data_IF_153259321253
#
_entry.id   IF_153259321253
#
_cell.length_a   1.000
_cell.length_b   1.000
_cell.length_c   1.000
_cell.angle_alpha   90.00
_cell.angle_beta   90.00
_cell.angle_gamma   90.00
#
_symmetry.space_group_name_H-M   'P 1'
#
loop_
_entity.id
_entity.type
_entity.pdbx_description
1 polymer ?
#
# COMPACT_ATOMS: atom_id res chain seq x y z
N UNK A 1 22.03 -36.88 5.10
CA UNK A 1 21.71 -36.69 6.96
C UNK A 1 22.15 -34.74 6.10
N UNK A 2 21.42 -34.20 5.76
CA UNK A 2 21.60 -32.41 5.67
C UNK A 2 22.67 -32.06 7.30
N UNK A 3 23.57 -31.16 7.50
CA UNK A 3 24.38 -30.83 8.65
C UNK A 3 23.36 -29.17 8.69
N UNK A 4 22.22 -28.95 7.77
CA UNK A 4 21.28 -27.88 7.78
C UNK A 4 20.28 -27.75 8.40
N UNK A 5 19.93 -26.38 8.95
CA UNK A 5 18.32 -26.54 9.13
C UNK A 5 17.25 -26.46 8.09
N UNK A 6 16.65 -27.52 8.08
CA UNK A 6 15.46 -27.68 6.87
C UNK A 6 14.38 -27.42 7.89
N UNK A 7 13.16 -26.72 7.23
CA UNK A 7 12.11 -26.54 7.89
C UNK A 7 11.04 -26.86 6.68
N UNK A 8 9.55 -27.74 7.42
CA UNK A 8 8.32 -27.83 6.54
C UNK A 8 7.35 -26.95 6.35
N UNK A 9 7.74 -26.07 5.06
CA UNK A 9 6.61 -24.75 5.36
C UNK A 9 5.70 -25.32 4.32
N UNK A 10 4.17 -25.28 5.10
CA UNK A 10 3.17 -26.20 4.55
C UNK A 10 2.95 -27.06 4.49
N UNK A 11 1.79 -27.59 5.04
CA UNK A 11 1.73 -29.01 5.43
C UNK A 11 0.97 -29.54 3.86
N UNK A 12 0.70 -28.57 3.31
CA UNK A 12 -0.33 -29.05 1.86
C UNK A 12 0.49 -29.32 0.68
N UNK A 13 1.39 -28.70 0.89
CA UNK A 13 2.26 -28.89 -0.81
C UNK A 13 3.80 -29.06 -0.26
N UNK A 14 4.10 -29.86 0.89
CA UNK A 14 5.35 -30.74 1.15
C UNK A 14 6.98 -30.08 0.99
N UNK A 15 6.83 -28.29 0.89
CA UNK A 15 7.82 -27.61 0.60
C UNK A 15 9.17 -27.73 1.72
N UNK A 16 10.49 -27.91 1.55
CA UNK A 16 10.70 -27.64 2.34
C UNK A 16 11.82 -26.54 2.01
N UNK A 17 12.19 -25.97 3.46
CA UNK A 17 13.12 -24.96 3.15
C UNK A 17 14.47 -25.14 3.52
N UNK A 18 15.94 -24.99 3.16
CA UNK A 18 17.03 -25.33 3.51
C UNK A 18 17.27 -24.22 3.60
N UNK A 19 17.75 -24.03 4.76
CA UNK A 19 18.46 -22.66 5.13
C UNK A 19 20.31 -22.42 5.13
N UNK A 20 20.81 -21.66 4.43
CA UNK A 20 21.94 -21.40 4.16
C UNK A 20 22.37 -20.01 5.14
N UNK A 21 22.46 -20.18 6.45
CA UNK A 21 22.98 -18.46 6.53
C UNK A 21 21.57 -17.79 6.30
N UNK A 22 21.85 -16.69 5.55
CA UNK A 22 20.70 -15.95 5.08
C UNK A 22 19.75 -16.22 3.84
N UNK A 23 20.51 -17.16 3.09
CA UNK A 23 19.90 -18.11 1.89
C UNK A 23 18.54 -18.93 2.09
N UNK A 24 18.04 -19.40 1.33
CA UNK A 24 16.66 -20.31 1.34
C UNK A 24 16.79 -21.05 0.22
N UNK A 25 16.79 -22.16 0.13
CA UNK A 25 16.90 -22.96 -0.81
C UNK A 25 15.32 -24.03 -0.87
N UNK A 26 14.11 -23.82 -1.51
CA UNK A 26 13.02 -24.04 -1.13
C UNK A 26 13.16 -25.14 -2.75
N UNK A 27 12.82 -26.39 -1.22
CA UNK A 27 13.00 -28.08 -2.05
C UNK A 27 11.62 -28.50 -2.40
N UNK A 28 11.01 -28.82 -3.01
CA UNK A 28 9.31 -29.51 -3.33
C UNK A 28 9.72 -30.88 -4.25
N UNK A 29 9.24 -31.41 -4.44
CA UNK A 29 8.69 -33.12 -5.62
C UNK A 29 8.10 -32.52 -6.64
N UNK A 30 8.25 -33.23 -7.48
CA UNK A 30 7.86 -33.20 -8.72
C UNK A 30 6.52 -33.56 -8.71
N UNK A 31 5.26 -33.14 -9.49
CA UNK A 31 3.93 -33.08 -9.07
C UNK A 31 3.53 -34.01 -10.67
N UNK A 32 2.34 -34.98 -10.35
CA UNK A 32 1.63 -35.14 -11.34
C UNK A 32 1.10 -34.64 -11.84
N UNK A 33 0.44 -35.01 -13.54
CA UNK A 33 -0.63 -33.86 -14.16
C UNK A 33 -2.03 -34.86 -13.38
N UNK A 34 -2.93 -32.90 -13.68
CA UNK A 34 -4.15 -33.14 -12.89
C UNK A 34 -4.92 -34.46 -13.40
N UNK A 35 -5.77 -35.40 -12.51
CA UNK A 35 -7.05 -36.28 -12.33
C UNK A 35 -6.50 -37.59 -12.02
N UNK A 36 -4.83 -38.11 -11.58
CA UNK A 36 -4.32 -38.82 -10.80
C UNK A 36 -4.55 -38.64 -9.16
N UNK A 37 -6.07 -38.63 -8.19
CA UNK A 37 -5.89 -38.43 -7.03
C UNK A 37 -6.15 -37.06 -6.14
N UNK A 38 -6.59 -36.33 -7.00
CA UNK A 38 -6.41 -35.02 -7.01
C UNK A 38 -8.07 -34.81 -6.13
N UNK A 39 -8.09 -34.62 -4.72
CA UNK A 39 -9.30 -33.62 -3.85
C UNK A 39 -9.59 -32.94 -4.47
N UNK A 40 -10.79 -32.27 -5.29
CA UNK A 40 -11.57 -31.26 -5.46
C UNK A 40 -12.61 -30.96 -4.48
N UNK A 41 -12.91 -29.78 -3.99
CA UNK A 41 -13.88 -29.27 -3.45
C UNK A 41 -15.66 -29.22 -4.76
N UNK A 42 -16.27 -28.94 -3.92
CA UNK A 42 -17.65 -28.51 -4.61
C UNK A 42 -17.23 -27.33 -5.64
N UNK A 43 -16.58 -26.62 -5.31
CA UNK A 43 -16.64 -25.66 -6.20
C UNK A 43 -15.42 -25.63 -7.50
N UNK A 44 -14.89 -26.68 -7.73
CA UNK A 44 -13.68 -27.38 -7.95
C UNK A 44 -12.13 -27.01 -7.98
N UNK A 45 -12.20 -26.71 -7.06
CA UNK A 45 -11.09 -26.19 -6.57
C UNK A 45 -10.13 -27.14 -5.73
N UNK A 46 -8.84 -27.42 -5.94
CA UNK A 46 -7.89 -28.85 -5.66
C UNK A 46 -7.36 -28.32 -4.39
N UNK A 47 -8.17 -29.23 -3.20
CA UNK A 47 -7.94 -29.08 -1.95
C UNK A 47 -6.85 -29.97 -1.48
N UNK A 48 -6.10 -30.75 -2.29
CA UNK A 48 -5.21 -31.75 -1.88
C UNK A 48 -4.73 -32.23 -3.25
N UNK A 49 -2.82 -32.04 -3.56
CA UNK A 49 -2.38 -32.17 -4.78
C UNK A 49 -1.03 -32.36 -4.12
N UNK A 50 -0.95 -33.55 -3.84
CA UNK A 50 0.23 -34.53 -3.06
C UNK A 50 0.67 -35.22 -3.66
N UNK A 51 0.11 -35.63 -5.09
CA UNK A 51 0.80 -36.76 -5.92
C UNK A 51 2.01 -36.94 -6.62
N UNK A 52 2.97 -37.50 -6.55
CA UNK A 52 4.15 -37.40 -7.03
C UNK A 52 4.32 -37.49 -8.11
N UNK A 53 4.78 -37.06 -9.01
CA UNK A 53 4.81 -37.17 -10.51
C UNK A 53 6.16 -37.66 -11.32
N UNK A 54 6.60 -37.05 -12.75
CA UNK A 54 7.84 -37.27 -12.89
C UNK A 54 8.00 -35.50 -13.14
N UNK A 55 8.77 -34.98 -14.07
CA UNK A 55 9.52 -34.10 -14.00
C UNK A 55 8.78 -33.36 -15.09
N UNK A 56 8.49 -34.29 -16.32
CA UNK A 56 7.79 -33.37 -17.33
C UNK A 56 6.00 -33.03 -17.09
N UNK A 57 5.72 -33.96 -15.93
CA UNK A 57 4.28 -34.08 -15.60
C UNK A 57 4.08 -32.38 -15.11
N UNK A 58 5.44 -32.45 -14.18
CA UNK A 58 5.35 -31.02 -13.34
C UNK A 58 5.66 -30.15 -14.39
N UNK A 59 6.27 -30.18 -15.45
CA UNK A 59 6.65 -28.48 -16.37
C UNK A 59 5.23 -28.65 -16.79
N UNK A 60 4.25 -29.50 -17.10
CA UNK A 60 3.41 -29.41 -18.44
C UNK A 60 2.14 -28.55 -16.95
N UNK A 61 2.25 -28.67 -16.12
CA UNK A 61 1.41 -28.01 -15.13
C UNK A 61 1.82 -26.58 -14.69
N UNK A 62 2.93 -26.32 -14.86
CA UNK A 62 3.42 -24.86 -15.10
C UNK A 62 2.51 -23.97 -15.48
N UNK A 63 2.68 -22.96 -15.47
CA UNK A 63 1.93 -21.16 -16.03
C UNK A 63 2.36 -21.71 -17.45
N UNK A 64 4.07 -20.81 -17.32
CA UNK A 64 4.52 -20.46 -18.57
C UNK A 64 5.86 -21.19 -19.11
N UNK A 65 6.34 -21.22 -20.22
CA UNK A 65 7.52 -22.31 -21.30
C UNK A 65 8.50 -21.65 -20.37
N UNK A 66 8.73 -20.42 -20.16
CA UNK A 66 9.83 -20.06 -19.61
C UNK A 66 10.23 -20.24 -17.99
N UNK A 67 9.33 -21.09 -17.77
CA UNK A 67 8.97 -21.31 -16.19
C UNK A 67 9.27 -22.26 -16.04
N UNK A 68 8.80 -23.56 -16.95
CA UNK A 68 9.14 -25.07 -17.33
C UNK A 68 10.75 -25.55 -17.12
N UNK A 69 11.64 -24.58 -16.88
CA UNK A 69 13.26 -25.18 -17.51
C UNK A 69 13.46 -25.50 -16.23
N UNK A 70 14.20 -27.13 -16.32
CA UNK A 70 14.98 -27.50 -15.00
C UNK A 70 16.37 -27.79 -15.58
N UNK A 71 17.25 -27.34 -14.40
CA UNK A 71 19.09 -27.61 -14.82
C UNK A 71 19.13 -28.81 -13.89
N UNK A 72 19.93 -29.50 -13.93
CA UNK A 72 20.88 -30.28 -13.22
C UNK A 72 21.86 -29.99 -13.05
N UNK A 73 22.56 -29.41 -11.98
CA UNK A 73 23.81 -29.03 -11.47
C UNK A 73 24.90 -29.77 -11.85
N UNK A 74 24.57 -31.28 -11.64
CA UNK A 74 25.50 -32.62 -11.54
C UNK A 74 26.05 -32.48 -12.89
N UNK A 75 25.18 -33.08 -13.56
CA UNK A 75 25.13 -33.38 -15.18
C UNK A 75 25.38 -32.04 -16.24
N UNK A 76 25.13 -30.59 -15.48
CA UNK A 76 25.11 -29.56 -16.27
C UNK A 76 23.71 -29.55 -17.25
N UNK A 77 22.82 -30.28 -17.23
CA UNK A 77 21.60 -30.92 -18.74
C UNK A 77 21.24 -29.65 -18.37
N UNK A 78 20.37 -29.41 -19.13
CA UNK A 78 18.94 -28.60 -19.24
C UNK A 78 17.64 -29.46 -20.16
N UNK A 79 16.81 -29.69 -19.20
CA UNK A 79 15.57 -30.13 -19.46
C UNK A 79 14.71 -29.25 -19.92
N UNK A 80 14.24 -29.00 -21.45
CA UNK A 80 13.00 -27.90 -21.55
C UNK A 80 12.05 -29.17 -22.91
N UNK A 81 10.85 -29.43 -21.61
CA UNK A 81 9.55 -29.78 -22.31
C UNK A 81 8.37 -29.32 -23.06
N UNK A 82 8.96 -28.27 -23.11
CA UNK A 82 7.87 -26.74 -23.38
C UNK A 82 8.29 -25.64 -24.56
N UNK A 83 9.81 -26.38 -24.91
CA UNK A 83 10.61 -24.85 -25.56
C UNK A 83 10.40 -23.69 -25.28
N UNK A 84 10.63 -23.76 -24.08
CA UNK A 84 11.05 -22.47 -22.91
C UNK A 84 12.48 -21.60 -23.14
N UNK A 85 13.22 -22.80 -23.60
CA UNK A 85 14.61 -21.87 -23.94
C UNK A 85 14.53 -20.71 -25.32
N UNK A 86 13.84 -21.00 -26.10
CA UNK A 86 13.47 -20.78 -27.48
C UNK A 86 13.11 -19.87 -27.50
N UNK A 87 11.83 -19.37 -26.25
CA UNK A 87 10.29 -18.68 -25.96
C UNK A 87 11.26 -17.34 -25.37
N UNK A 88 12.47 -17.67 -24.24
CA UNK A 88 13.60 -17.33 -23.55
C UNK A 88 13.94 -16.19 -24.71
N UNK A 89 14.87 -17.20 -25.63
CA UNK A 89 15.45 -16.29 -26.18
C UNK A 89 15.14 -15.05 -27.67
N UNK A 90 13.67 -15.79 -27.57
CA UNK A 90 13.01 -14.83 -28.77
C UNK A 90 12.44 -13.66 -27.69
N UNK A 91 12.16 -13.71 -26.75
CA UNK A 91 11.64 -12.80 -25.74
C UNK A 91 9.97 -12.53 -25.64
N UNK A 92 9.73 -14.21 -25.77
CA UNK A 92 8.22 -13.81 -25.66
C UNK A 92 7.48 -14.66 -24.76
N UNK A 93 6.68 -14.49 -24.17
CA UNK A 93 5.88 -14.98 -23.01
C UNK A 93 4.83 -16.40 -23.63
N UNK A 94 4.64 -17.44 -23.15
CA UNK A 94 3.78 -18.33 -23.98
C UNK A 94 3.33 -19.06 -22.28
N UNK A 95 2.17 -19.20 -22.73
CA UNK A 95 1.34 -20.15 -21.99
C UNK A 95 1.16 -21.85 -22.26
N UNK A 96 1.62 -22.73 -21.15
CA UNK A 96 1.14 -24.26 -21.67
C UNK A 96 0.65 -24.52 -21.42
N UNK A 97 -0.01 -25.37 -22.48
CA UNK A 97 -1.45 -25.51 -23.00
C UNK A 97 -2.32 -25.04 -23.50
N UNK A 98 -3.97 -25.03 -23.59
CA UNK A 98 -4.83 -24.33 -24.45
C UNK A 98 -4.94 -22.58 -23.09
N UNK A 99 -4.90 -21.34 -23.60
CA UNK A 99 -4.39 -20.39 -22.76
C UNK A 99 -6.21 -20.27 -22.26
N UNK A 100 -6.85 -20.08 -22.68
CA UNK A 100 -8.68 -20.17 -22.14
C UNK A 100 -8.73 -21.16 -21.60
N UNK A 101 -8.11 -22.41 -21.05
CA UNK A 101 -8.77 -23.39 -20.51
C UNK A 101 -7.71 -23.34 -18.84
N UNK A 102 -6.62 -22.74 -19.03
CA UNK A 102 -5.75 -22.62 -18.23
C UNK A 102 -6.17 -21.32 -17.54
N UNK A 103 -6.84 -20.59 -18.03
CA UNK A 103 -7.24 -18.83 -17.48
C UNK A 103 -8.27 -19.30 -16.77
N UNK A 104 -9.27 -20.36 -17.14
CA UNK A 104 -10.19 -20.58 -16.22
C UNK A 104 -10.19 -21.33 -15.20
N UNK A 105 -8.87 -22.33 -15.31
CA UNK A 105 -8.44 -23.11 -14.30
C UNK A 105 -7.74 -22.23 -12.77
N UNK A 106 -6.61 -20.97 -13.27
CA UNK A 106 -6.98 -19.54 -12.54
C UNK A 106 -6.06 -18.64 -13.17
N UNK A 107 -7.20 -17.78 -12.82
CA UNK A 107 -7.41 -16.41 -13.34
C UNK A 107 -6.41 -15.75 -12.81
N UNK A 108 -5.87 -16.44 -11.98
CA UNK A 108 -4.14 -14.96 -11.54
C UNK A 108 -3.74 -15.35 -12.45
N UNK A 109 -3.37 -16.08 -13.77
CA UNK A 109 -2.36 -16.50 -14.63
C UNK A 109 -2.32 -14.99 -15.84
N UNK A 110 -3.59 -14.46 -15.73
CA UNK A 110 -3.54 -13.06 -16.33
C UNK A 110 -2.40 -12.26 -15.69
N UNK A 111 -3.05 -11.88 -14.89
CA UNK A 111 -2.05 -10.94 -14.13
C UNK A 111 -0.41 -11.23 -14.15
N UNK A 112 -0.44 -12.93 -13.69
CA UNK A 112 1.08 -13.10 -13.81
C UNK A 112 2.11 -13.19 -15.37
N UNK A 113 0.99 -12.96 -16.36
CA UNK A 113 1.64 -13.04 -17.87
C UNK A 113 1.64 -11.26 -17.50
N UNK A 114 1.31 -10.57 -17.73
CA UNK A 114 1.41 -9.28 -17.24
C UNK A 114 2.24 -8.71 -17.06
N UNK A 115 2.68 -9.17 -15.61
CA UNK A 115 3.45 -8.95 -14.88
C UNK A 115 5.23 -9.71 -15.09
N UNK A 116 4.72 -10.69 -15.60
CA UNK A 116 6.34 -11.49 -15.89
C UNK A 116 6.58 -10.50 -17.15
N UNK A 117 5.57 -10.49 -18.26
CA UNK A 117 6.20 -9.96 -19.67
C UNK A 117 6.57 -8.42 -19.44
N UNK A 118 6.40 -7.57 -18.51
CA UNK A 118 6.83 -6.31 -17.84
C UNK A 118 7.89 -6.32 -17.32
N UNK A 119 8.07 -7.08 -16.50
CA UNK A 119 9.47 -7.47 -16.02
C UNK A 119 10.51 -7.89 -16.56
N UNK A 120 10.64 -8.94 -17.42
CA UNK A 120 11.53 -9.15 -18.61
C UNK A 120 11.36 -8.13 -19.76
N UNK A 121 10.23 -7.30 -19.87
CA UNK A 121 10.67 -6.95 -21.02
C UNK A 121 10.47 -7.84 -22.68
N UNK A 122 9.15 -8.76 -22.14
CA UNK A 122 8.80 -9.55 -23.02
C UNK A 122 7.29 -9.46 -23.44
N UNK A 123 7.27 -10.05 -25.23
CA UNK A 123 6.09 -9.93 -25.65
C UNK A 123 5.43 -11.24 -25.24
N UNK A 124 4.01 -10.83 -24.76
CA UNK A 124 2.91 -12.10 -24.42
C UNK A 124 3.18 -12.46 -26.14
N UNK A 125 2.33 -13.66 -26.31
CA UNK A 125 2.62 -14.24 -27.55
C UNK A 125 0.80 -14.33 -27.70
N UNK A 126 0.05 -14.27 -29.02
CA UNK A 126 -0.78 -13.60 -29.23
C UNK A 126 -2.22 -14.46 -28.95
N UNK A 127 -1.72 -15.78 -28.94
CA UNK A 127 -2.29 -16.98 -28.62
C UNK A 127 -2.83 -17.17 -27.06
N UNK A 128 -1.83 -16.53 -25.92
CA UNK A 128 -1.87 -16.09 -24.77
C UNK A 128 -2.50 -14.97 -24.06
N UNK A 129 -2.49 -14.15 -25.31
CA UNK A 129 -2.74 -12.62 -24.69
C UNK A 129 -4.29 -12.65 -25.18
N UNK A 130 -4.81 -13.23 -26.25
CA UNK A 130 -6.16 -13.01 -26.82
C UNK A 130 -7.38 -12.99 -25.80
N UNK A 131 -7.16 -14.21 -24.82
CA UNK A 131 -8.16 -14.50 -23.84
C UNK A 131 -8.40 -13.43 -23.17
N UNK A 132 -7.22 -12.22 -22.51
CA UNK A 132 -7.17 -11.91 -21.43
C UNK A 132 -8.35 -11.07 -21.28
N UNK A 133 -8.66 -10.05 -22.40
CA UNK A 133 -9.28 -9.20 -21.73
C UNK A 133 -11.22 -9.40 -21.96
N UNK A 134 -11.00 -11.06 -22.76
CA UNK A 134 -12.42 -11.49 -22.68
C UNK A 134 -12.59 -12.40 -21.47
N UNK A 135 -12.00 -12.23 -20.36
CA UNK A 135 -11.66 -13.39 -19.30
C UNK A 135 -11.66 -12.87 -17.97
N UNK A 136 -11.49 -11.35 -18.50
CA UNK A 136 -10.92 -10.38 -16.96
C UNK A 136 -11.89 -10.80 -16.04
N UNK A 137 -13.77 -11.17 -16.49
CA UNK A 137 -14.15 -10.97 -15.19
C UNK A 137 -14.15 -12.19 -13.90
N UNK A 138 -12.99 -12.64 -14.76
CA UNK A 138 -12.95 -14.31 -13.89
C UNK A 138 -12.41 -13.87 -12.56
N UNK A 139 -11.60 -13.08 -12.70
CA UNK A 139 -10.72 -12.50 -11.25
C UNK A 139 -11.39 -12.00 -10.46
N UNK A 140 -12.90 -12.25 -10.18
CA UNK A 140 -13.96 -11.64 -9.73
C UNK A 140 -14.06 -12.58 -8.45
N UNK A 141 -13.76 -13.82 -8.83
CA UNK A 141 -14.33 -15.23 -8.23
C UNK A 141 -13.00 -15.68 -7.54
N UNK A 142 -11.70 -15.03 -7.37
CA UNK A 142 -10.32 -15.28 -7.25
C UNK A 142 -10.24 -14.78 -5.45
N UNK A 143 -10.04 -15.48 -4.42
CA UNK A 143 -10.04 -14.63 -3.05
C UNK A 143 -9.45 -14.15 -2.74
N UNK A 144 -9.77 -12.82 -2.50
CA UNK A 144 -9.46 -11.23 -1.84
C UNK A 144 -7.98 -11.55 -1.90
N UNK A 145 -7.80 -12.65 -1.00
CA UNK A 145 -5.79 -12.46 -0.51
C UNK A 145 -4.90 -12.84 -1.24
N UNK A 146 -5.59 -14.14 -1.93
CA UNK A 146 -4.56 -14.08 -3.14
C UNK A 146 -4.66 -12.83 -4.66
N UNK A 147 -5.56 -12.33 -4.64
CA UNK A 147 -5.67 -11.02 -5.40
C UNK A 147 -4.81 -10.18 -5.01
N UNK A 148 -4.90 -9.86 -3.58
CA UNK A 148 -3.82 -8.67 -2.70
C UNK A 148 -2.42 -9.16 -3.30
N UNK A 149 -1.99 -10.33 -3.18
CA UNK A 149 -0.85 -11.06 -3.07
C UNK A 149 0.15 -10.59 -4.33
N UNK A 150 -0.52 -10.65 -5.48
CA UNK A 150 -0.62 -10.89 -7.36
C UNK A 150 -0.35 -9.25 -7.19
N UNK A 151 -1.23 -8.51 -6.82
CA UNK A 151 -1.36 -7.01 -6.36
C UNK A 151 -0.20 -6.28 -5.94
N UNK A 152 0.66 -6.94 -5.18
CA UNK A 152 1.66 -6.49 -4.48
C UNK A 152 3.21 -7.13 -5.58
N UNK A 153 3.12 -8.22 -5.69
CA UNK A 153 4.15 -8.36 -6.45
C UNK A 153 4.40 -8.16 -7.47
N UNK A 154 3.28 -7.46 -8.26
CA UNK A 154 3.37 -6.56 -9.45
C UNK A 154 3.75 -5.10 -9.36
N UNK A 155 3.05 -4.50 -8.14
CA UNK A 155 3.88 -3.34 -7.79
C UNK A 155 4.89 -3.01 -7.15
N UNK A 156 5.67 -4.25 -7.11
CA UNK A 156 6.85 -4.47 -6.20
C UNK A 156 8.19 -5.25 -7.25
N UNK A 157 8.02 -5.52 -8.33
CA UNK A 157 8.50 -6.62 -9.37
C UNK A 157 9.98 -5.52 -10.30
N UNK A 158 9.48 -4.25 -9.42
CA UNK A 158 10.66 -3.22 -10.29
C UNK A 158 10.39 -2.78 -11.51
N UNK A 159 9.21 -2.54 -12.33
CA UNK A 159 8.24 -2.53 -13.65
C UNK A 159 7.11 -2.26 -13.25
N UNK A 160 6.77 -1.28 -11.80
CA UNK A 160 5.26 -1.30 -11.66
C UNK A 160 4.77 -0.71 -12.53
N UNK A 161 5.35 0.35 -13.32
CA UNK A 161 4.72 1.42 -13.93
C UNK A 161 4.25 0.87 -15.35
N UNK A 162 5.02 0.10 -16.14
CA UNK A 162 4.50 -1.11 -16.90
C UNK A 162 4.03 -1.93 -16.77
N UNK A 163 3.64 -2.53 -15.64
CA UNK A 163 2.72 -3.88 -15.12
C UNK A 163 1.14 -2.88 -15.26
N UNK A 164 1.48 -1.77 -14.75
CA UNK A 164 0.19 -1.06 -14.83
C UNK A 164 -0.22 -0.16 -15.90
N UNK A 165 0.46 -0.18 -16.59
CA UNK A 165 -0.02 0.24 -17.97
C UNK A 165 -0.40 -0.83 -18.99
N UNK A 166 0.47 -2.07 -18.74
CA UNK A 166 0.01 -3.30 -19.37
C UNK A 166 -1.42 -3.66 -19.05
N UNK A 167 -1.92 -3.89 -17.52
CA UNK A 167 -3.26 -4.67 -17.07
C UNK A 167 -4.39 -3.59 -17.63
N UNK A 168 -4.23 -2.28 -17.98
CA UNK A 168 -5.02 -1.54 -17.99
C UNK A 168 -5.51 -1.59 -19.42
N UNK A 169 -4.14 -1.53 -20.52
CA UNK A 169 -4.52 -1.78 -22.02
C UNK A 169 -5.06 -3.61 -22.33
N UNK A 170 -4.97 -4.47 -21.03
CA UNK A 170 -5.85 -6.10 -21.43
C UNK A 170 -6.85 -5.57 -20.21
N UNK A 171 -7.19 -4.60 -19.77
CA UNK A 171 -8.33 -4.32 -19.21
C UNK A 171 -8.84 -4.76 -17.99
N UNK A 172 -7.72 -5.64 -17.19
CA UNK A 172 -7.41 -6.48 -16.07
C UNK A 172 -7.86 -5.62 -14.92
N UNK A 173 -7.45 -4.68 -14.87
CA UNK A 173 -7.60 -2.95 -13.86
C UNK A 173 -8.96 -3.11 -13.43
N UNK A 174 -10.24 -3.23 -13.98
CA UNK A 174 -11.47 -2.89 -13.38
C UNK A 174 -11.51 -4.11 -12.53
N UNK A 175 -11.62 -5.60 -13.08
CA UNK A 175 -11.57 -6.81 -12.07
C UNK A 175 -10.56 -6.67 -10.82
N UNK A 176 -9.65 -6.16 -11.39
CA UNK A 176 -8.56 -6.20 -10.12
C UNK A 176 -8.71 -5.13 -8.75
N UNK A 177 -8.94 -3.80 -9.62
CA UNK A 177 -8.75 -2.75 -8.16
C UNK A 177 -10.09 -1.77 -8.91
N UNK A 178 -11.16 -1.76 -8.53
CA UNK A 178 -12.66 -0.81 -8.77
C UNK A 178 -11.78 0.44 -8.33
N UNK A 179 -11.09 0.14 -7.39
CA UNK A 179 -9.96 1.78 -6.75
C UNK A 179 -9.10 2.16 -7.79
N UNK A 180 -8.29 1.18 -8.73
CA UNK A 180 -7.64 1.96 -9.50
C UNK A 180 -8.52 2.84 -10.53
N UNK A 181 -9.73 2.15 -10.95
CA UNK A 181 -10.72 3.16 -11.89
C UNK A 181 -10.90 4.63 -11.26
N UNK A 182 -11.25 4.23 -9.86
CA UNK A 182 -11.35 5.65 -8.92
C UNK A 182 -10.31 6.70 -8.86
N UNK A 183 -9.28 5.93 -9.27
CA UNK A 183 -7.91 6.26 -8.87
C UNK A 183 -7.78 7.49 -10.52
N UNK A 184 -7.71 6.41 -11.62
CA UNK A 184 -7.69 7.34 -12.55
C UNK A 184 -8.26 7.92 -13.05
N UNK A 185 -9.56 8.14 -12.81
CA UNK A 185 -10.89 8.86 -12.98
C UNK A 185 -10.63 10.12 -12.81
N UNK A 186 -9.81 10.64 -11.47
CA UNK A 186 -9.44 12.14 -10.81
C UNK A 186 -7.95 12.37 -11.50
N UNK A 187 -8.07 13.95 -12.24
CA UNK A 187 -6.50 14.11 -12.87
C UNK A 187 -5.51 13.62 -11.57
N UNK A 188 -5.96 14.72 -11.06
CA UNK A 188 -4.78 14.45 -9.94
C UNK A 188 -4.00 12.88 -9.34
N UNK A 189 -5.03 11.82 -9.35
CA UNK A 189 -5.13 10.56 -8.87
C UNK A 189 -3.98 9.91 -10.17
N UNK A 190 -4.21 10.18 -11.12
CA UNK A 190 -2.87 9.03 -11.75
C UNK A 190 -1.64 9.65 -12.17
N UNK A 191 -1.64 10.99 -11.99
CA UNK A 191 -0.31 11.50 -11.78
C UNK A 191 0.53 11.27 -10.81
N UNK A 192 -0.38 11.22 -9.46
CA UNK A 192 0.56 10.71 -8.20
C UNK A 192 0.54 9.28 -8.01
N UNK A 193 -0.23 8.83 -8.49
CA UNK A 193 0.11 6.93 -8.85
C UNK A 193 0.98 6.36 -9.80
N UNK A 194 1.37 7.38 -10.74
CA UNK A 194 2.78 7.08 -11.48
C UNK A 194 3.61 7.71 -11.01
N UNK A 195 3.72 8.77 -10.29
CA UNK A 195 5.03 9.19 -9.80
C UNK A 195 5.55 8.45 -8.73
N UNK A 196 4.40 7.82 -7.72
CA UNK A 196 4.66 6.55 -6.81
C UNK A 196 5.54 5.52 -7.22
N UNK A 197 5.13 5.13 -7.96
CA UNK A 197 5.32 3.99 -9.32
C UNK A 197 6.23 4.36 -9.48
N UNK A 198 6.98 5.16 -10.13
CA UNK A 198 7.82 5.52 -10.80
C UNK A 198 9.24 5.43 -9.37
N UNK A 199 8.90 6.57 -8.46
CA UNK A 199 9.83 6.28 -7.37
C UNK A 199 10.09 5.06 -7.13
N UNK A 200 9.15 3.94 -6.74
CA UNK A 200 9.34 2.56 -6.05
C UNK A 200 10.22 1.81 -7.07
N UNK A 201 10.20 1.75 -8.23
CA UNK A 201 10.88 1.25 -9.38
C UNK A 201 12.62 1.70 -9.14
N UNK A 202 12.24 3.24 -9.06
CA UNK A 202 13.89 3.54 -9.01
C UNK A 202 14.45 3.14 -7.17
N UNK A 203 13.53 2.64 -6.44
CA UNK A 203 14.35 2.39 -5.08
C UNK A 203 14.72 1.09 -5.46
N UNK A 204 13.69 -0.19 -5.91
CA UNK A 204 14.28 -1.57 -6.38
C UNK A 204 15.10 -1.68 -6.99
N UNK A 205 15.65 -0.88 -8.16
CA UNK A 205 16.69 -0.76 -9.04
C UNK A 205 18.22 -0.53 -7.82
N UNK A 206 17.80 0.15 -7.24
CA UNK A 206 19.04 0.25 -5.55
C UNK A 206 19.23 -0.54 -4.72
N UNK A 207 18.41 -1.60 -4.76
CA UNK A 207 18.23 -2.50 -4.03
C UNK A 207 17.87 -2.18 -2.57
N UNK A 208 16.96 -1.05 -2.58
CA UNK A 208 16.14 -0.54 -1.59
C UNK A 208 14.51 -1.27 -1.27
N UNK A 209 14.38 -1.93 0.36
CA UNK A 209 13.09 -2.47 0.43
C UNK A 209 11.99 -1.24 0.45
N UNK A 210 10.83 -1.90 0.07
CA UNK A 210 9.43 -1.37 -0.50
C UNK A 210 8.54 -1.62 0.30
N UNK A 211 7.94 -0.74 1.49
CA UNK A 211 6.87 -0.76 2.24
C UNK A 211 5.50 -1.28 1.34
N UNK A 212 4.93 -2.37 1.90
CA UNK A 212 3.20 -2.34 1.38
C UNK A 212 2.47 -1.33 2.09
N UNK A 213 2.68 -0.49 2.89
CA UNK A 213 1.50 0.04 3.49
C UNK A 213 1.62 1.46 3.29
N UNK A 214 2.91 1.80 2.40
CA UNK A 214 3.32 3.28 2.01
C UNK A 214 2.44 2.93 0.27
N UNK A 215 2.90 1.63 -0.53
CA UNK A 215 1.94 1.58 -1.82
C UNK A 215 0.90 1.23 -1.52
N UNK A 216 -0.05 1.00 -0.72
CA UNK A 216 -1.39 0.70 -0.42
C UNK A 216 -1.38 2.44 0.33
N UNK A 217 -0.70 3.16 0.61
CA UNK A 217 -1.38 4.23 1.06
C UNK A 217 -1.14 5.38 -0.01
N UNK A 218 -0.16 5.46 -0.94
CA UNK A 218 -0.19 5.81 -2.24
C UNK A 218 -1.37 6.00 -2.96
N UNK A 219 -1.74 4.39 -3.02
CA UNK A 219 -2.87 4.34 -3.98
C UNK A 219 -4.11 5.10 -3.48
N UNK A 220 -4.39 4.55 -2.07
CA UNK A 220 -5.77 5.06 -1.03
C UNK A 220 -5.45 6.66 -0.91
N UNK A 221 -5.07 7.55 -1.08
CA UNK A 221 -4.33 8.85 -1.12
C UNK A 221 -5.60 9.79 -1.70
N UNK A 222 -6.26 9.68 -2.82
CA UNK A 222 -6.82 10.67 -3.27
C UNK A 222 -8.58 10.42 -2.99
N UNK A 223 -8.78 9.21 -2.75
CA UNK A 223 -9.88 8.81 -1.96
C UNK A 223 -10.02 9.30 -0.52
N UNK A 224 -8.78 9.36 0.05
CA UNK A 224 -8.70 10.07 1.63
C UNK A 224 -9.09 11.68 1.84
N UNK A 225 -8.40 12.53 0.49
CA UNK A 225 -8.64 13.36 0.31
C UNK A 225 -9.70 14.32 0.34
N UNK A 226 -10.42 13.42 -1.07
CA UNK A 226 -11.68 13.58 -1.13
C UNK A 226 -13.00 13.37 -0.19
N UNK A 227 -12.63 12.89 0.60
CA UNK A 227 -13.27 12.74 1.73
C UNK A 227 -12.98 13.17 3.01
N UNK A 228 -11.68 13.30 3.19
CA UNK A 228 -11.28 14.72 3.94
C UNK A 228 -11.86 16.01 3.71
N UNK A 229 -11.68 16.59 2.60
CA UNK A 229 -12.36 17.90 1.82
C UNK A 229 -14.10 17.86 2.30
N UNK A 230 -14.54 16.64 2.15
CA UNK A 230 -15.82 16.36 2.21
C UNK A 230 -16.46 16.84 3.68
N UNK A 231 -15.87 16.05 4.56
CA UNK A 231 -15.60 16.13 6.35
C UNK A 231 -15.44 17.74 6.86
N UNK A 232 -14.71 18.61 5.74
CA UNK A 232 -14.55 19.75 6.31
C UNK A 232 -15.59 20.55 5.83
N UNK A 233 -15.85 20.43 4.45
CA UNK A 233 -16.44 21.61 3.80
C UNK A 233 -18.21 21.40 3.74
N UNK A 234 -18.89 20.59 4.49
CA UNK A 234 -19.93 20.06 4.19
C UNK A 234 -20.29 19.38 5.42
N UNK A 235 -19.55 19.24 6.38
CA UNK A 235 -19.70 18.46 8.04
C UNK A 235 -19.38 19.06 8.67
N UNK A 236 -18.28 20.52 8.58
CA UNK A 236 -17.63 21.33 9.31
C UNK A 236 -16.99 20.81 10.32
N UNK A 237 -16.46 20.00 10.33
CA UNK A 237 -15.30 19.02 10.95
C UNK A 237 -14.69 19.83 11.19
N UNK A 238 -13.11 19.46 12.73
CA UNK A 238 -12.17 20.27 12.58
C UNK A 238 -11.40 19.30 11.77
N UNK A 239 -10.48 20.14 11.00
CA UNK A 239 -9.07 19.50 10.31
C UNK A 239 -8.59 18.10 10.63
N UNK A 240 -8.39 17.61 11.65
CA UNK A 240 -7.53 16.65 12.45
C UNK A 240 -8.88 15.05 12.62
N UNK A 241 -10.13 15.96 12.87
CA UNK A 241 -11.12 15.00 12.94
C UNK A 241 -12.01 14.72 11.63
N UNK A 242 -11.74 15.16 10.59
CA UNK A 242 -12.28 15.00 9.49
C UNK A 242 -11.58 14.19 8.62
N UNK A 243 -9.87 14.44 8.58
CA UNK A 243 -9.16 13.38 8.39
C UNK A 243 -8.91 12.48 8.90
N UNK A 244 -8.83 12.11 10.37
CA UNK A 244 -8.80 11.09 11.16
C UNK A 244 -10.49 10.12 10.25
N UNK A 245 -11.59 10.67 10.69
CA UNK A 245 -12.57 10.33 9.72
C UNK A 245 -12.71 9.83 8.57
N UNK A 246 -12.19 10.19 7.34
CA UNK A 246 -11.65 9.91 6.15
C UNK A 246 -11.43 9.13 6.42
N UNK A 247 -9.66 8.41 6.63
CA UNK A 247 -8.48 7.58 6.83
C UNK A 247 -9.56 6.13 7.46
N UNK A 248 -10.72 6.51 8.52
CA UNK A 248 -11.33 5.17 9.12
C UNK A 248 -12.27 4.75 7.57
N UNK A 249 -12.99 5.42 7.15
CA UNK A 249 -14.00 5.77 6.15
C UNK A 249 -13.19 4.70 4.96
N UNK A 250 -11.86 5.22 4.67
CA UNK A 250 -11.49 4.94 3.03
C UNK A 250 -10.89 3.35 3.58
N UNK A 251 -10.57 3.18 4.59
CA UNK A 251 -9.57 1.65 5.10
C UNK A 251 -10.79 0.89 5.35
N UNK A 252 -12.14 1.32 6.12
CA UNK A 252 -13.12 0.46 6.11
C UNK A 252 -13.71 -0.27 5.06
N UNK A 253 -13.65 0.85 3.73
CA UNK A 253 -14.93 0.57 2.55
C UNK A 253 -13.50 -0.63 1.98
N UNK A 254 -12.04 -0.41 1.70
CA UNK A 254 -11.25 -0.95 0.81
C UNK A 254 -10.50 -2.07 1.63
N UNK A 255 -10.81 -2.36 2.79
CA UNK A 255 -10.33 -3.68 3.67
C UNK A 255 -11.68 -4.76 3.35
N UNK A 256 -12.66 -4.15 2.74
CA UNK A 256 -13.64 -5.32 2.21
C UNK A 256 -13.57 -5.67 1.34
N UNK A 257 -12.95 -5.20 -0.05
CA UNK A 257 -12.56 -5.66 -1.01
C UNK A 257 -11.62 -6.05 -1.03
N UNK A 258 -10.33 -5.66 -0.47
CA UNK A 258 -8.88 -6.10 -0.76
C UNK A 258 -8.46 -6.92 0.48
N UNK A 259 -8.93 -7.25 1.11
CA UNK A 259 -8.91 -7.77 2.74
C UNK A 259 -7.17 -7.46 2.90
N UNK A 260 -6.81 -6.13 3.30
CA UNK A 260 -6.12 -5.53 3.62
C UNK A 260 -4.92 -5.59 4.90
N UNK A 261 -4.17 -7.07 5.43
CA UNK A 261 -3.90 -7.02 6.34
C UNK A 261 -3.81 -5.99 7.47
N UNK A 262 -4.33 -6.00 9.04
CA UNK A 262 -4.35 -5.22 9.84
C UNK A 262 -3.21 -4.29 10.36
N UNK A 263 -1.73 -5.33 9.77
CA UNK A 263 -0.99 -4.25 10.20
C UNK A 263 -0.67 -3.56 9.23
N UNK A 264 -0.91 -3.35 8.03
CA UNK A 264 -0.61 -2.80 6.91
C UNK A 264 -1.98 -1.67 7.13
N UNK A 265 -2.89 -1.75 7.62
CA UNK A 265 -3.73 -0.26 7.74
C UNK A 265 -3.38 0.57 9.20
N UNK A 266 -2.82 -0.11 10.39
CA UNK A 266 -1.71 0.66 11.14
C UNK A 266 -1.31 1.83 10.31
N UNK A 267 -0.38 0.79 9.90
CA UNK A 267 1.00 1.54 9.37
C UNK A 267 0.40 3.04 8.25
N UNK A 268 -0.72 2.37 7.35
CA UNK A 268 -1.03 3.15 5.99
C UNK A 268 -1.89 4.51 7.08
N UNK A 269 -3.39 4.58 8.10
CA UNK A 269 -2.99 5.66 9.16
C UNK A 269 -2.45 6.19 9.55
N UNK A 270 -1.43 5.92 10.36
CA UNK A 270 -0.39 6.84 10.32
C UNK A 270 0.03 7.62 9.61
N UNK A 271 0.49 6.91 8.57
CA UNK A 271 1.43 7.36 7.38
C UNK A 271 0.24 8.87 6.77
N UNK A 272 -0.99 8.69 6.85
CA UNK A 272 -1.59 9.72 6.67
C UNK A 272 -2.47 10.41 7.50
N UNK A 273 -2.04 10.61 9.05
CA UNK A 273 -2.60 11.20 9.90
C UNK A 273 -1.25 12.02 10.23
N UNK A 274 -0.16 11.62 9.68
CA UNK A 274 1.39 12.58 10.04
C UNK A 274 1.23 13.62 9.16
N UNK A 275 0.32 13.35 8.19
CA UNK A 275 0.21 14.62 6.37
C UNK A 275 0.01 15.83 6.79
N UNK A 276 -1.22 15.77 8.08
CA UNK A 276 -1.64 17.13 8.44
C UNK A 276 -1.02 17.92 9.65
N UNK A 277 0.21 16.81 10.34
CA UNK A 277 0.60 17.34 10.95
C UNK A 277 2.10 18.12 10.85
N UNK A 278 2.78 17.46 9.71
CA UNK A 278 3.46 18.49 8.68
C UNK A 278 3.66 19.85 8.88
N UNK A 279 1.87 20.12 8.84
CA UNK A 279 1.71 21.40 8.61
C UNK A 279 1.83 22.59 9.71
N UNK A 280 2.26 21.87 10.55
CA UNK A 280 2.46 22.59 12.05
C UNK A 280 4.05 22.04 12.99
N UNK A 281 4.37 23.32 12.91
CA UNK A 281 5.84 23.69 12.71
C UNK A 281 6.23 24.35 14.27
N UNK A 282 5.31 23.91 14.95
CA UNK A 282 5.61 24.79 16.38
C UNK A 282 5.29 24.30 17.38
N UNK A 283 5.88 24.31 18.17
CA UNK A 283 6.31 23.73 20.00
C UNK A 283 6.89 22.40 19.49
N UNK A 284 6.67 21.44 20.64
CA UNK A 284 7.04 20.13 21.02
C UNK A 284 6.12 19.17 20.09
N UNK A 285 5.23 19.87 19.25
CA UNK A 285 4.57 18.77 17.85
C UNK A 285 5.75 18.28 16.62
N UNK A 286 6.46 19.61 16.44
CA UNK A 286 7.52 19.30 15.80
C UNK A 286 8.90 18.07 16.32
N UNK A 287 9.15 18.42 17.35
CA UNK A 287 10.35 17.44 17.94
C UNK A 287 9.26 15.86 17.61
N UNK A 288 8.33 15.78 18.34
CA UNK A 288 7.61 14.48 18.47
C UNK A 288 7.52 13.65 17.11
N UNK A 289 7.28 14.98 15.89
CA UNK A 289 7.44 14.11 14.81
C UNK A 289 8.56 13.81 14.07
N UNK A 290 9.50 14.47 14.04
CA UNK A 290 10.91 13.79 14.10
C UNK A 290 11.31 12.41 14.28
N UNK A 291 11.06 12.28 15.94
CA UNK A 291 11.17 11.15 16.69
C UNK A 291 10.06 10.27 16.18
N UNK A 292 8.65 10.39 15.37
CA UNK A 292 7.93 9.33 15.50
C UNK A 292 8.80 8.47 14.13
N UNK A 293 8.12 6.56 14.53
CA UNK A 293 9.00 5.94 13.80
C UNK A 293 8.58 5.61 12.35
N UNK A 294 7.33 6.01 12.10
CA UNK A 294 6.90 6.73 10.73
C UNK A 294 7.15 7.74 10.00
N UNK A 295 7.87 8.56 10.38
CA UNK A 295 8.90 9.92 10.16
C UNK A 295 9.30 9.88 8.91
N UNK A 296 10.01 9.06 8.66
CA UNK A 296 10.63 8.97 7.41
C UNK A 296 9.69 8.75 6.23
N UNK A 297 9.16 7.47 6.29
CA UNK A 297 7.79 7.50 5.41
C UNK A 297 6.64 8.62 5.01
N UNK A 298 6.47 9.25 6.43
CA UNK A 298 5.50 10.32 6.05
C UNK A 298 6.30 11.15 5.27
N UNK A 299 7.42 11.50 5.43
CA UNK A 299 8.24 12.40 5.05
C UNK A 299 8.54 11.92 2.95
N UNK A 300 8.94 11.08 2.76
CA UNK A 300 8.52 10.34 1.90
C UNK A 300 7.44 11.26 0.59
N UNK A 301 6.34 10.48 1.44
CA UNK A 301 5.02 10.63 1.22
C UNK A 301 4.33 12.28 0.96
N UNK A 302 5.29 12.99 1.66
CA UNK A 302 4.83 14.52 1.90
C UNK A 302 5.68 14.95 0.65
N UNK A 303 6.92 14.44 0.28
CA UNK A 303 7.53 15.19 -0.81
C UNK A 303 7.23 14.84 -2.25
N UNK A 304 6.06 13.35 -2.06
CA UNK A 304 5.44 13.38 -3.61
C UNK A 304 4.60 14.30 -3.46
N UNK A 305 3.87 14.34 -2.77
CA UNK A 305 2.65 15.19 -2.87
C UNK A 305 3.39 16.80 -2.91
N UNK A 306 4.51 17.15 -2.81
CA UNK A 306 4.94 18.18 -3.29
C UNK A 306 5.20 18.74 -4.30
N UNK A 307 6.05 17.26 -5.19
CA UNK A 307 6.63 17.29 -6.37
C UNK A 307 5.29 17.75 -7.56
N UNK A 308 4.02 17.04 -6.80
CA UNK A 308 2.73 17.35 -7.42
C UNK A 308 2.29 19.06 -7.04
N UNK A 309 2.79 19.30 -6.82
CA UNK A 309 2.35 21.02 -6.05
C UNK A 309 1.45 20.63 -5.08
N UNK A 310 0.73 19.88 -4.20
CA UNK A 310 -0.26 19.58 -3.15
C UNK A 310 -0.03 20.39 -2.05
N UNK A 311 1.85 20.26 -1.98
CA UNK A 311 2.34 20.66 -0.64
C UNK A 311 3.37 21.86 -0.93
N UNK A 312 3.46 22.91 -0.29
CA UNK A 312 4.41 24.00 -0.69
C UNK A 312 5.97 23.34 -0.89
N UNK A 313 6.77 23.80 -1.26
CA UNK A 313 8.37 23.14 -1.58
C UNK A 313 9.01 23.79 -0.31
N UNK A 314 8.47 25.02 0.42
CA UNK A 314 9.10 25.59 1.27
C UNK A 314 8.95 24.60 2.53
N UNK A 315 7.70 23.93 2.42
CA UNK A 315 7.30 23.23 3.69
C UNK A 315 8.50 21.99 3.95
N UNK A 316 8.72 21.13 2.44
CA UNK A 316 9.46 20.32 2.79
C UNK A 316 10.48 20.50 3.07
N UNK A 317 11.65 21.70 2.13
CA UNK A 317 12.64 21.90 2.86
C UNK A 317 12.96 22.67 4.36
N UNK A 318 11.26 22.98 4.70
CA UNK A 318 11.79 23.19 6.39
C UNK A 318 12.10 22.26 6.74
N UNK A 319 11.45 20.95 6.46
CA UNK A 319 11.42 19.21 7.46
C UNK A 319 12.61 18.99 7.22
N UNK A 320 13.16 19.19 6.04
CA UNK A 320 14.36 18.47 5.77
C UNK A 320 15.81 18.90 6.86
N UNK A 321 15.60 20.26 6.86
CA UNK A 321 16.76 20.90 7.34
C UNK A 321 16.42 20.90 8.56
N UNK A 322 14.97 20.88 9.51
CA UNK A 322 14.80 20.58 10.86
C UNK A 322 15.23 19.16 11.27
N UNK A 323 15.07 18.32 10.29
CA UNK A 323 15.35 16.59 10.81
C UNK A 323 16.69 16.79 10.98
N UNK A 324 17.74 17.58 10.32
CA UNK A 324 19.29 17.46 10.13
C UNK A 324 19.82 18.53 11.38
N UNK A 325 18.96 19.47 11.67
CA UNK A 325 19.78 20.70 12.47
C UNK A 325 19.97 19.93 14.23
N UNK A 326 20.46 20.51 14.70
CA UNK A 326 20.80 20.35 15.91
C UNK A 326 19.75 20.96 17.15
N UNK A 327 19.91 20.86 18.37
CA UNK A 327 18.97 21.41 18.83
C UNK A 327 18.71 22.71 18.91
N UNK A 328 19.85 23.66 19.37
CA UNK A 328 19.91 25.13 18.98
C UNK A 328 19.23 25.35 17.73
N UNK A 329 19.79 25.23 16.63
CA UNK A 329 19.12 25.42 15.20
C UNK A 329 17.81 25.25 15.01
N UNK A 330 17.09 23.97 15.78
CA UNK A 330 15.66 23.66 15.99
C UNK A 330 15.13 24.31 16.94
N UNK A 331 15.31 24.85 17.65
CA UNK A 331 14.62 25.92 18.63
C UNK A 331 14.54 26.99 17.92
N UNK A 332 16.25 27.58 16.92
CA UNK A 332 15.80 28.85 16.17
C UNK A 332 14.33 28.61 15.82
N UNK A 333 14.48 27.83 14.57
CA UNK A 333 13.56 27.28 13.70
C UNK A 333 12.20 27.39 13.95
N UNK A 334 11.74 27.07 14.98
CA UNK A 334 10.34 26.66 15.68
C UNK A 334 10.30 28.30 16.10
N UNK A 335 11.04 29.06 16.47
CA UNK A 335 10.55 30.16 16.93
C UNK A 335 10.33 31.38 16.27
N UNK A 336 10.93 30.61 14.60
CA UNK A 336 10.91 31.30 13.37
C UNK A 336 9.57 31.50 13.29
N UNK A 337 9.12 30.09 12.86
CA UNK A 337 7.56 29.63 12.06
C UNK A 337 6.65 29.94 13.19
N UNK A 338 6.88 30.11 14.39
CA UNK A 338 6.13 30.89 15.47
C UNK A 338 5.53 32.40 15.16
N UNK A 339 6.21 33.47 15.42
CA UNK A 339 6.40 34.21 14.94
C UNK A 339 5.58 34.35 13.03
N UNK A 340 5.98 33.67 12.32
CA UNK A 340 5.38 33.73 11.06
C UNK A 340 3.94 33.60 11.07
N UNK A 341 3.71 32.39 12.03
CA UNK A 341 2.23 32.10 11.91
C UNK A 341 1.43 33.30 13.11
N UNK A 342 2.08 33.76 13.73
CA UNK A 342 1.20 34.78 14.68
C UNK A 342 0.83 36.29 13.25
N UNK A 343 2.45 36.45 12.71
CA UNK A 343 1.73 37.37 11.77
C UNK A 343 0.54 37.25 10.27
N UNK A 344 0.52 36.19 10.53
CA UNK A 344 -0.43 35.43 9.13
C UNK A 344 -1.83 35.71 10.11
N UNK A 345 -1.94 34.84 11.37
CA UNK A 345 -3.05 34.79 11.84
C UNK A 345 -3.85 36.47 12.38
N UNK A 346 -2.94 37.40 12.17
CA UNK A 346 -3.16 38.75 12.86
C UNK A 346 -3.28 39.28 11.71
N UNK A 347 -2.90 39.26 10.55
CA UNK A 347 -3.46 39.30 8.95
C UNK A 347 -4.84 38.81 8.93
N UNK A 348 -5.29 37.80 8.72
CA UNK A 348 -6.25 37.34 8.83
C UNK A 348 -7.06 37.80 9.45
N UNK A 349 -6.91 38.18 11.08
CA UNK A 349 -8.18 38.51 11.64
C UNK A 349 -8.45 40.24 11.41
N UNK A 350 -7.22 41.11 11.12
CA UNK A 350 -7.84 42.23 10.40
C UNK A 350 -8.42 42.46 9.06
N UNK A 351 -7.95 41.62 8.66
CA UNK A 351 -8.52 41.66 7.01
C UNK A 351 -10.39 41.13 7.42
N UNK A 352 -10.38 40.17 8.23
CA UNK A 352 -12.00 39.67 8.59
C UNK A 352 -12.75 40.54 9.15
N UNK A 353 -12.19 42.06 10.09
CA UNK A 353 -12.40 42.94 10.68
C UNK A 353 -13.03 44.07 9.74
N UNK A 354 -12.00 44.20 8.03
CA UNK A 354 -12.55 45.31 7.96
C UNK A 354 -13.51 44.86 6.53
N UNK A 355 -13.53 43.71 6.67
CA UNK A 355 -14.80 42.80 5.35
C UNK A 355 -15.81 42.66 6.05
N UNK A 356 -16.00 42.79 7.20
CA UNK A 356 -17.16 42.79 8.79
C UNK A 356 -17.25 44.56 8.59
N UNK A 357 -16.34 45.09 8.47
CA UNK A 357 -16.88 46.92 8.86
C UNK A 357 -16.68 47.45 7.45
N UNK A 358 -16.95 46.53 6.06
CA UNK A 358 -17.17 46.97 4.93
C UNK A 358 -18.70 46.57 4.22
N UNK A 359 -19.51 45.50 5.00
CA UNK A 359 -20.46 45.19 5.16
C UNK A 359 -21.52 45.80 5.84
N UNK A 360 -21.71 47.20 6.56
CA UNK A 360 -22.66 48.21 7.38
C UNK A 360 -23.26 47.10 8.18
N UNK A 361 -22.85 46.26 8.84
CA UNK A 361 -23.71 46.12 10.10
C UNK A 361 -23.12 47.03 11.44
N UNK A 362 -23.95 47.87 11.79
CA UNK A 362 -23.67 48.37 12.83
C UNK A 362 -23.85 48.06 14.26
N UNK A 363 -23.18 47.03 15.15
CA UNK A 363 -23.49 46.70 16.54
C UNK A 363 -24.74 47.66 17.28
N UNK A 364 -25.74 47.50 17.54
CA UNK A 364 -26.53 48.13 18.23
C UNK A 364 -26.25 48.07 19.98
N UNK A 365 -25.97 49.41 20.47
CA UNK A 365 -25.22 48.99 22.01
C UNK A 365 -26.72 48.81 22.64
N UNK A 366 -26.47 48.06 23.27
CA UNK A 366 -27.47 47.63 24.48
C UNK A 366 -26.70 47.22 25.90
N UNK A 367 -26.56 48.64 26.69
CA UNK A 367 -25.68 48.56 27.62
C UNK A 367 -26.38 47.90 28.78
N UNK A 368 -25.94 46.85 29.22
CA UNK A 368 -25.93 46.77 30.99
C UNK A 368 -24.65 45.56 31.26
N UNK A 369 -24.53 46.33 32.61
CA UNK A 369 -23.83 45.96 33.79
C UNK A 369 -24.04 44.76 34.73
N UNK A 370 -23.41 43.28 34.48
CA UNK A 370 -23.60 42.72 35.60
C UNK A 370 -22.30 42.18 35.87
N UNK A 371 -21.64 42.27 37.18
CA UNK A 371 -20.39 42.19 37.82
C UNK A 371 -21.38 40.77 38.09
N UNK A 372 -20.42 39.81 38.40
CA UNK A 372 -20.82 38.47 38.88
C UNK A 372 -19.43 38.17 39.79
N UNK A 373 -19.28 38.37 40.78
CA UNK A 373 -18.29 37.53 41.90
C UNK A 373 -17.63 36.31 41.77
N UNK A 374 -16.35 36.62 41.48
CA UNK A 374 -15.57 35.46 41.88
C UNK A 374 -15.37 34.51 43.07
N UNK A 375 -16.43 33.50 42.90
CA UNK A 375 -16.27 32.26 44.34
C UNK A 375 -14.92 31.39 43.82
N UNK A 376 -14.00 31.72 44.80
CA UNK A 376 -12.90 30.72 45.45
C UNK A 376 -13.69 29.23 45.79
N UNK A 377 -13.44 28.43 45.18
CA UNK A 377 -13.55 27.05 46.05
C UNK A 377 -12.31 26.60 46.41
N UNK A 378 -11.74 26.41 47.92
CA UNK A 378 -10.92 25.38 48.64
C UNK A 378 -11.02 24.29 47.83
N UNK A 379 -10.10 23.34 48.17
CA UNK A 379 -9.55 21.69 47.99
C UNK A 379 -10.66 21.02 49.14
N UNK A 380 -11.68 20.03 48.63
CA UNK A 380 -11.73 19.00 50.06
C UNK A 380 -10.48 18.06 49.95
N UNK A 381 -10.09 17.68 51.28
CA UNK A 381 -9.21 16.79 51.77
C UNK A 381 -9.90 15.40 51.58
N UNK A 382 -9.71 14.31 51.23
CA UNK A 382 -10.47 12.60 51.20
C UNK A 382 -9.29 12.44 52.34
N UNK A 383 -10.57 11.73 53.16
CA UNK A 383 -9.61 11.06 54.08
C UNK A 383 -9.50 9.55 54.27
N UNK A 384 -8.67 8.67 53.71
CA UNK A 384 -8.38 7.23 53.75
C UNK A 384 -9.32 6.69 55.14
N UNK A 385 -10.08 5.48 54.68
CA UNK A 385 -10.66 4.73 55.50
C UNK A 385 -10.09 3.68 55.10
N UNK A 386 -9.48 2.59 56.13
CA UNK A 386 -8.72 1.22 55.75
C UNK A 386 -10.25 0.62 56.26
N UNK A 387 -10.53 -0.65 55.54
CA UNK A 387 -11.17 -2.06 56.34
C UNK A 387 -10.68 -3.20 55.54
N UNK A 388 -10.35 -4.21 56.34
CA UNK A 388 -9.63 -5.22 55.97
C UNK A 388 -11.03 -5.96 56.23
N UNK A 389 -10.94 -7.07 55.48
CA UNK A 389 -11.67 -8.63 56.28
C UNK A 389 -11.75 -9.28 54.83
N UNK A 390 -11.37 -10.65 54.59
CA UNK A 390 -10.85 -11.91 54.99
C UNK A 390 -12.28 -12.74 54.54
N UNK A 391 -11.30 -14.09 54.00
CA UNK A 391 -11.52 -15.12 53.48
C UNK A 391 -12.81 -15.58 52.74
N UNK A 392 -12.62 -16.31 51.74
CA UNK A 392 -13.24 -17.85 51.32
C UNK A 392 -12.72 -17.89 49.68
#
# INVERSE_FOLDING_TARGET
RCQRRAVIIGRRFKLVHVIFGREIIECSTFRALEGAGQRKDATGRVVSDNVFGEMWEDAARRDFTINALYYDPQTQELFDYHRGFEDLAAKRLRMIGDPAERYREDPVRMMRAVRIAAKLGFTIEPATEAPIPKMAKLLENVPSARLVDEVLKLLTCGHAVACISKLRQEGLHKALLPLLDVIVSEPDGEEFLMLALKRTDERIAVGKKISPSFLFGTLLWPQVVKRWRYNEDEKGMSRMAALHAACVDVLATQCQQLNIQRRYQADIHDLWMLQARFERRTGKTAYALVSHPRYRAAYDFMLLRSLLGHVPESLVQWWDAFALADEETRAGMIAEAQREARMTGDAARSHRRRVASADGETPAEDGERRSSRRRRRSPRRFSRSRQERSDA
#
